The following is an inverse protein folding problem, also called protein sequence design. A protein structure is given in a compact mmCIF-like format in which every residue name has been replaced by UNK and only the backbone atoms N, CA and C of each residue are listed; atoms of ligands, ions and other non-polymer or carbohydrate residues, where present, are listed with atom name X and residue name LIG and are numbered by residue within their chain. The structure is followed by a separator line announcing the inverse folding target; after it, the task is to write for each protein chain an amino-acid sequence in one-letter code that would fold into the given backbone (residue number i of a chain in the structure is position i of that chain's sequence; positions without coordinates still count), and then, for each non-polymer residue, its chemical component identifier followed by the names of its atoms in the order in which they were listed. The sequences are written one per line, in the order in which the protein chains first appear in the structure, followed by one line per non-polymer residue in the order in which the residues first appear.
data_IF_704827332328
#
_entry.id   IF_704827332328
#
_cell.length_a   1.000
_cell.length_b   1.000
_cell.length_c   1.000
_cell.angle_alpha   90.00
_cell.angle_beta   90.00
_cell.angle_gamma   90.00
#
_symmetry.space_group_name_H-M   'P 1'
#
loop_
_entity.id
_entity.type
_entity.pdbx_description
1 polymer ?
#
# COMPACT_ATOMS: atom_id res chain seq x y z
N UNK A 1 20.48 12.94 -8.82
CA UNK A 1 20.27 12.10 -10.16
C UNK A 1 18.90 12.38 -10.36
N UNK A 2 17.97 12.47 -11.50
CA UNK A 2 16.91 12.39 -11.14
C UNK A 2 15.90 10.49 -11.68
N UNK A 3 15.41 10.81 -10.72
CA UNK A 3 15.19 9.37 -10.61
C UNK A 3 13.43 9.17 -11.95
N UNK A 4 13.97 8.28 -12.55
CA UNK A 4 12.86 7.88 -13.87
C UNK A 4 11.98 7.22 -13.01
N UNK A 5 10.72 7.29 -12.96
CA UNK A 5 9.17 6.22 -12.66
C UNK A 5 8.68 6.40 -13.72
N UNK A 6 7.68 4.78 -13.65
CA UNK A 6 6.54 5.06 -15.21
C UNK A 6 5.60 5.17 -14.78
N UNK A 7 4.61 5.89 -15.89
CA UNK A 7 3.49 6.22 -15.02
C UNK A 7 2.34 4.95 -15.25
N UNK A 8 1.52 4.67 -14.37
CA UNK A 8 0.47 3.77 -13.98
C UNK A 8 -0.94 4.12 -13.91
N UNK A 9 -1.95 3.70 -14.59
CA UNK A 9 -3.22 3.65 -14.35
C UNK A 9 -3.38 3.58 -12.50
N UNK A 10 -4.19 3.77 -11.99
CA UNK A 10 -4.70 3.28 -10.73
C UNK A 10 -5.19 1.81 -10.69
N UNK A 11 -5.92 1.56 -11.26
CA UNK A 11 -6.19 0.29 -11.25
C UNK A 11 -5.24 -0.69 -11.59
N UNK A 12 -4.01 -0.52 -12.57
CA UNK A 12 -3.07 -1.16 -12.91
C UNK A 12 -2.12 -1.18 -11.09
N UNK A 13 -1.48 0.00 -11.16
CA UNK A 13 -1.34 -0.03 -9.76
C UNK A 13 -2.02 -0.81 -8.35
N UNK A 14 -2.98 -0.62 -8.11
CA UNK A 14 -3.95 -1.52 -7.29
C UNK A 14 -3.32 -2.99 -6.93
N UNK A 15 -4.05 -3.53 -8.29
CA UNK A 15 -3.53 -4.96 -9.00
C UNK A 15 -2.20 -5.11 -8.33
N UNK A 16 -1.40 -4.59 -8.47
CA UNK A 16 0.25 -4.94 -8.27
C UNK A 16 0.73 -4.75 -6.90
N UNK A 17 -0.25 -3.80 -6.28
CA UNK A 17 -0.08 -3.98 -4.60
C UNK A 17 -1.13 -4.77 -4.50
N UNK A 18 -1.88 -5.05 -4.69
CA UNK A 18 -2.56 -6.66 -4.21
C UNK A 18 -1.84 -7.94 -4.25
N UNK A 19 -1.17 -8.22 -5.50
CA UNK A 19 -0.17 -9.22 -5.52
C UNK A 19 0.94 -9.30 -4.70
N UNK A 20 1.50 -8.20 -4.21
CA UNK A 20 2.54 -8.15 -3.77
C UNK A 20 2.19 -7.69 -1.82
N UNK A 21 0.75 -7.73 -1.78
CA UNK A 21 0.38 -7.53 0.04
C UNK A 21 -0.07 -9.17 0.07
N UNK A 22 -0.15 -9.83 -0.30
CA UNK A 22 -0.62 -11.47 -0.59
C UNK A 22 0.66 -12.13 0.00
N UNK A 23 1.52 -11.93 -0.79
CA UNK A 23 3.06 -12.46 -0.72
C UNK A 23 3.79 -12.11 0.44
N UNK A 24 3.22 -10.87 1.14
CA UNK A 24 3.94 -10.07 2.31
C UNK A 24 3.52 -11.36 3.72
N UNK A 25 4.96 -11.50 4.61
CA UNK A 25 4.96 -12.39 5.26
C UNK A 25 3.59 -12.14 6.69
N UNK A 26 3.36 -10.68 6.95
CA UNK A 26 2.65 -10.21 7.64
C UNK A 26 1.03 -10.07 6.97
N UNK A 27 1.13 -10.13 5.87
CA UNK A 27 -0.43 -10.78 5.55
C UNK A 27 -1.43 -11.37 5.95
N UNK A 28 -2.69 -10.61 6.23
CA UNK A 28 -4.00 -11.40 6.82
C UNK A 28 -4.91 -11.64 6.09
N UNK A 29 -6.20 -12.55 6.30
CA UNK A 29 -6.87 -12.23 5.88
C UNK A 29 -7.77 -10.85 5.97
N UNK A 30 -8.67 -10.58 4.63
CA UNK A 30 -9.13 -9.63 4.90
C UNK A 30 -8.35 -8.35 4.57
N UNK A 31 -6.85 -8.09 4.69
CA UNK A 31 -6.36 -7.33 4.12
C UNK A 31 -6.21 -7.20 2.79
N UNK A 32 -6.72 -5.38 2.16
CA UNK A 32 -6.28 -5.07 1.00
C UNK A 32 -5.86 -3.83 0.75
N UNK A 33 -5.30 -3.61 -0.09
CA UNK A 33 -5.18 -2.35 -0.90
C UNK A 33 -6.37 -1.91 -1.47
N UNK A 34 -7.43 -0.97 -1.40
CA UNK A 34 -8.41 0.42 -1.75
C UNK A 34 -8.12 1.00 -2.29
N UNK A 35 -7.15 1.90 -2.10
CA UNK A 35 -6.66 3.26 -2.80
C UNK A 35 -5.39 3.44 -2.77
N UNK A 36 -5.09 4.36 -3.23
CA UNK A 36 -3.76 4.71 -3.90
C UNK A 36 -3.53 6.40 -3.96
N UNK A 37 -2.73 7.05 -3.14
CA UNK A 37 -2.46 8.50 -3.38
C UNK A 37 -1.31 8.52 -4.02
N UNK A 38 -0.77 10.03 -4.67
CA UNK A 38 0.34 10.08 -4.82
C UNK A 38 0.69 11.34 -3.88
N UNK A 39 1.79 11.39 -3.48
CA UNK A 39 1.88 12.32 -2.47
C UNK A 39 3.68 12.45 -2.86
N UNK A 40 3.91 13.76 -3.51
CA UNK A 40 5.36 14.07 -4.25
C UNK A 40 6.14 12.43 -4.93
N UNK A 41 6.80 12.43 -4.23
CA UNK A 41 7.54 10.84 -4.66
C UNK A 41 7.26 10.41 -4.13
N UNK A 42 6.25 9.76 -3.37
CA UNK A 42 5.54 8.71 -2.55
C UNK A 42 4.41 8.16 -3.43
N UNK A 43 3.90 7.40 -3.19
CA UNK A 43 2.66 6.39 -3.44
C UNK A 43 1.95 5.81 -1.92
N UNK A 44 0.63 6.62 -1.75
CA UNK A 44 0.23 6.54 -0.27
C UNK A 44 -0.66 5.35 -0.40
N UNK A 45 -0.93 4.14 -0.05
CA UNK A 45 -1.78 2.74 0.31
C UNK A 45 -3.27 2.94 1.07
N UNK A 46 -4.08 3.09 1.00
CA UNK A 46 -5.25 2.93 1.96
C UNK A 46 -6.46 1.72 1.58
N UNK A 47 -6.49 1.23 2.68
CA UNK A 47 -7.60 -0.23 2.77
C UNK A 47 -7.81 -0.29 4.25
N UNK A 48 -8.34 -1.25 4.45
CA UNK A 48 -9.08 -1.59 6.20
C UNK A 48 -7.95 -1.57 6.95
N UNK A 49 -7.96 -1.17 8.42
CA UNK A 49 -6.81 -1.19 9.50
C UNK A 49 -7.69 -1.64 10.60
N UNK A 50 -8.31 -2.67 10.50
CA UNK A 50 -8.79 -3.50 11.76
C UNK A 50 -8.74 -3.06 12.84
N UNK A 51 -9.27 -1.32 13.39
CA UNK A 51 -9.49 -0.70 14.53
C UNK A 51 -10.33 -1.53 15.16
N UNK A 52 -10.18 -1.25 16.49
CA UNK A 52 -11.26 -1.96 17.63
C UNK A 52 -12.24 -1.14 17.81
N UNK A 53 -13.65 -1.46 18.46
CA UNK A 53 -14.98 -0.60 18.64
C UNK A 53 -14.48 1.44 18.73
N UNK A 54 -13.64 0.90 19.71
CA UNK A 54 -13.10 2.66 20.23
C UNK A 54 -12.42 3.71 18.95
N UNK A 55 -12.15 2.34 17.68
CA UNK A 55 -11.40 3.45 17.06
C UNK A 55 -9.72 3.24 17.01
N UNK A 56 -9.55 2.46 18.25
CA UNK A 56 -8.05 2.46 18.27
C UNK A 56 -7.25 0.98 17.92
N UNK A 57 -5.72 1.29 17.52
CA UNK A 57 -5.04 0.41 16.68
C UNK A 57 -5.22 -0.93 17.49
N UNK A 58 -5.13 -2.11 16.64
CA UNK A 58 -4.76 -3.36 17.45
C UNK A 58 -3.62 -4.01 16.53
N UNK A 59 -3.24 -5.27 17.04
CA UNK A 59 -1.98 -5.88 16.68
C UNK A 59 -1.99 -6.59 14.96
N UNK A 60 -3.36 -6.55 14.29
CA UNK A 60 -3.68 -6.57 12.94
C UNK A 60 -3.20 -4.88 12.35
N UNK A 61 -4.04 -4.02 13.15
CA UNK A 61 -3.73 -2.38 12.01
C UNK A 61 -1.91 -2.35 12.03
N UNK A 62 -1.15 -3.11 13.03
CA UNK A 62 0.52 -3.04 13.01
C UNK A 62 0.75 -3.52 11.72
N UNK A 63 0.42 -4.78 11.84
CA UNK A 63 0.30 -5.59 10.67
C UNK A 63 0.58 -4.73 9.44
N UNK A 64 -0.75 -4.20 9.14
CA UNK A 64 -1.80 -3.27 7.91
C UNK A 64 -0.23 -2.43 8.12
N UNK A 65 -0.11 -1.49 8.24
CA UNK A 65 0.82 -0.37 8.58
C UNK A 65 2.47 -0.46 7.75
N UNK A 66 2.28 -2.07 8.24
CA UNK A 66 3.78 -2.39 7.82
C UNK A 66 3.70 -3.29 6.21
N UNK A 67 2.93 -3.58 5.98
CA UNK A 67 2.42 -4.08 4.51
C UNK A 67 2.27 -2.66 4.14
N UNK A 68 1.60 -2.10 3.83
CA UNK A 68 1.65 -0.40 3.33
C UNK A 68 2.84 -0.04 3.37
N UNK A 69 3.43 -0.02 4.00
CA UNK A 69 4.85 0.92 4.21
C UNK A 69 5.88 0.24 2.93
N UNK A 70 6.03 -1.31 3.07
CA UNK A 70 6.41 -2.07 2.36
C UNK A 70 5.99 -1.89 0.43
N UNK A 71 4.73 -2.05 0.20
CA UNK A 71 3.94 -1.41 -0.84
C UNK A 71 4.52 -0.17 -1.15
N UNK A 72 4.85 1.01 -0.34
CA UNK A 72 5.18 2.19 -0.61
C UNK A 72 6.71 2.62 -1.07
N UNK A 73 7.35 1.57 -0.15
CA UNK A 73 9.04 2.04 -0.38
C UNK A 73 9.14 0.51 -1.91
N UNK A 74 8.37 -0.39 -2.02
CA UNK A 74 8.74 -0.64 -3.27
C UNK A 74 8.51 -0.23 -4.38
N UNK A 75 7.04 0.23 -4.49
CA UNK A 75 6.31 0.64 -5.68
C UNK A 75 6.55 2.01 -6.15
N UNK A 76 6.93 2.85 -5.46
CA UNK A 76 6.69 4.84 -5.21
C UNK A 76 8.63 4.80 -6.05
N UNK A 77 9.96 4.55 -5.84
CA UNK A 77 11.33 4.50 -7.10
C UNK A 77 10.34 3.99 -8.40
N UNK A 78 9.75 3.03 -8.62
CA UNK A 78 9.31 2.57 -9.86
C UNK A 78 8.29 3.05 -10.55
N UNK A 79 7.00 3.38 -10.07
CA UNK A 79 6.08 3.82 -10.62
C UNK A 79 5.56 5.41 -10.05
N UNK A 80 4.36 6.24 -10.72
CA UNK A 80 3.83 7.07 -10.57
C UNK A 80 2.76 6.37 -10.88
N UNK A 81 1.52 7.65 -10.06
CA UNK A 81 0.22 7.95 -10.92
C UNK A 81 -0.28 8.72 -12.13
N UNK A 82 -1.00 8.10 -13.19
CA UNK A 82 -1.02 8.80 -14.63
C UNK A 82 -1.77 10.19 -13.88
#
# INVERSE_FOLDING_TARGET
MQRTTQAISRQALLEKATRLLREHDDYLAGMQADEVIQQGDVLVFRGPFFLDVDGLPTPKTTAVFNVFKYLAVTLSPRYHLE
#
